data_IF_298944582919
#
_entry.id   IF_298944582919
#
_cell.length_a   1.000
_cell.length_b   1.000
_cell.length_c   1.000
_cell.angle_alpha   90.00
_cell.angle_beta   90.00
_cell.angle_gamma   90.00
#
_symmetry.space_group_name_H-M   'P 1'
#
loop_
_entity.id
_entity.type
_entity.pdbx_description
1 polymer ?
#
# COMPACT_ATOMS: atom_id res chain seq x y z
N UNK A 1 -8.09 -16.07 13.49
CA UNK A 1 -7.17 -15.38 11.73
C UNK A 1 -6.53 -14.19 11.95
N UNK A 2 -5.23 -14.12 11.80
CA UNK A 2 -4.44 -12.81 11.96
C UNK A 2 -4.29 -12.62 10.39
N UNK A 3 -4.82 -11.21 10.20
CA UNK A 3 -4.68 -10.11 9.04
C UNK A 3 -3.84 -9.04 9.58
N UNK A 4 -2.80 -8.75 8.22
CA UNK A 4 -1.98 -7.58 8.18
C UNK A 4 -2.82 -7.12 7.19
N UNK A 5 -3.19 -5.85 7.79
CA UNK A 5 -3.31 -4.40 6.42
C UNK A 5 -2.44 -3.39 6.10
N UNK A 6 -1.66 -3.26 5.10
CA UNK A 6 -1.12 -2.95 4.16
C UNK A 6 -1.44 -1.69 3.46
N UNK A 7 -0.67 -0.29 3.77
CA UNK A 7 -1.19 0.71 3.02
C UNK A 7 0.61 1.80 3.12
N UNK A 8 1.31 2.13 1.63
CA UNK A 8 2.05 2.57 1.63
C UNK A 8 2.54 3.88 1.98
N UNK A 9 1.16 4.71 2.32
CA UNK A 9 1.47 6.00 3.32
C UNK A 9 0.45 6.42 4.49
N UNK A 10 0.66 7.10 4.88
CA UNK A 10 -0.41 7.74 5.66
C UNK A 10 0.22 9.06 6.08
N UNK A 11 0.49 10.15 5.01
CA UNK A 11 1.10 11.37 5.21
C UNK A 11 0.06 12.47 4.76
N UNK A 12 -0.78 12.21 4.08
CA UNK A 12 -2.33 12.87 3.69
C UNK A 12 -3.10 12.58 4.33
N UNK A 13 -4.31 13.15 4.36
CA UNK A 13 -5.85 12.93 4.09
C UNK A 13 -6.44 12.64 3.35
N UNK A 14 -6.78 11.60 2.93
CA UNK A 14 -7.33 11.01 1.64
C UNK A 14 -8.61 9.68 1.19
N UNK A 15 -8.79 9.73 0.56
CA UNK A 15 -9.92 9.12 0.78
C UNK A 15 -9.36 7.62 0.36
N UNK A 16 -8.50 7.09 -0.23
CA UNK A 16 -7.03 5.76 0.05
C UNK A 16 -7.35 5.76 1.67
N UNK A 17 -6.70 6.76 2.54
CA UNK A 17 -6.51 6.16 3.93
C UNK A 17 -7.56 5.95 4.85
N UNK A 18 -8.68 6.49 3.92
CA UNK A 18 -9.72 6.88 5.03
C UNK A 18 -10.57 5.20 4.45
N UNK A 19 -10.86 4.86 3.44
CA UNK A 19 -11.28 3.40 2.63
C UNK A 19 -9.85 2.33 3.43
N UNK A 20 -9.21 2.29 3.70
CA UNK A 20 -8.21 1.53 4.53
C UNK A 20 -8.31 1.74 5.77
N UNK A 21 -8.86 2.52 6.55
CA UNK A 21 -9.56 2.43 7.84
C UNK A 21 -10.94 1.91 8.00
N UNK A 22 -12.28 2.09 6.93
CA UNK A 22 -12.77 1.45 6.80
C UNK A 22 -12.75 -0.24 6.34
N UNK A 23 -11.94 -0.33 6.28
CA UNK A 23 -12.00 -1.88 5.61
C UNK A 23 -11.39 -2.72 7.09
N UNK A 24 -10.36 -1.64 7.60
CA UNK A 24 -9.59 -2.15 8.98
C UNK A 24 -11.55 -2.70 10.10
N UNK A 25 -12.49 -1.40 9.54
CA UNK A 25 -12.99 -1.73 10.81
C UNK A 25 -13.99 -2.70 10.79
N UNK A 26 -14.04 -2.70 8.86
CA UNK A 26 -15.09 -4.16 8.83
C UNK A 26 -14.65 -5.54 9.17
N UNK A 27 -12.86 -5.80 9.04
CA UNK A 27 -12.69 -6.95 9.53
C UNK A 27 -12.35 -7.18 10.76
N UNK A 28 -12.30 -5.70 11.58
CA UNK A 28 -12.90 -6.27 13.37
C UNK A 28 -13.93 -6.36 13.57
N UNK A 29 -15.09 -6.27 12.75
CA UNK A 29 -16.26 -6.62 12.87
C UNK A 29 -16.56 -7.53 13.02
N UNK A 30 -15.84 -8.08 11.90
CA UNK A 30 -16.00 -9.54 11.91
C UNK A 30 -15.46 -10.58 12.56
N UNK A 31 -15.04 -10.28 13.79
CA UNK A 31 -13.82 -10.83 14.76
C UNK A 31 -12.77 -11.07 14.52
N UNK A 32 -11.74 -10.40 13.23
CA UNK A 32 -10.50 -11.37 12.96
C UNK A 32 -9.79 -10.32 13.48
N UNK A 33 -8.34 -10.72 14.06
CA UNK A 33 -7.10 -10.13 14.62
C UNK A 33 -7.01 -8.98 13.16
N UNK A 34 -6.40 -8.09 13.76
CA UNK A 34 -5.96 -6.79 12.36
C UNK A 34 -5.12 -6.10 12.57
N UNK A 35 -3.43 -6.50 12.36
CA UNK A 35 -2.74 -5.10 12.62
C UNK A 35 -2.66 -4.42 11.48
N UNK A 36 -2.60 -2.92 11.41
CA UNK A 36 -2.13 -2.08 10.62
C UNK A 36 -0.77 -1.63 10.15
N UNK A 37 0.13 -1.73 9.09
CA UNK A 37 1.01 -0.99 8.80
C UNK A 37 0.82 -0.05 8.09
N UNK A 38 2.30 0.50 8.14
CA UNK A 38 2.78 1.46 7.00
C UNK A 38 3.77 1.85 6.98
N UNK A 39 4.44 2.20 5.74
CA UNK A 39 6.09 2.49 5.42
C UNK A 39 6.02 3.99 6.04
N UNK A 40 5.07 4.97 5.84
CA UNK A 40 5.05 6.32 5.86
C UNK A 40 4.48 7.08 7.09
N UNK A 41 4.11 7.69 8.37
CA UNK A 41 3.32 7.97 9.04
C UNK A 41 3.83 9.50 9.04
N UNK A 42 2.30 10.71 8.94
CA UNK A 42 2.40 11.84 9.57
C UNK A 42 1.73 12.04 10.59
N UNK A 43 1.91 12.15 11.88
CA UNK A 43 1.04 12.45 12.96
C UNK A 43 0.03 13.10 12.85
N UNK A 44 0.06 14.62 11.93
CA UNK A 44 -0.96 15.29 12.12
C UNK A 44 -1.99 15.03 11.25
N UNK A 45 -1.59 14.00 9.81
CA UNK A 45 -2.46 13.51 8.93
C UNK A 45 -3.16 11.95 9.79
N UNK A 46 -2.93 11.40 10.46
CA UNK A 46 -3.01 10.73 11.50
C UNK A 46 -4.24 10.77 12.72
N UNK A 47 -4.04 11.65 12.88
CA UNK A 47 -4.61 12.77 14.19
C UNK A 47 -5.84 13.39 13.30
N UNK A 48 -5.85 13.84 12.17
CA UNK A 48 -7.03 14.37 11.64
C UNK A 48 -7.94 13.25 10.58
N UNK A 49 -6.95 12.11 10.50
CA UNK A 49 -7.71 10.69 10.00
C UNK A 49 -8.64 10.11 10.86
N UNK A 50 -8.26 9.95 11.67
CA UNK A 50 -8.64 9.05 13.37
C UNK A 50 -9.40 10.32 14.35
N UNK A 51 -9.86 12.14 13.51
CA UNK A 51 -10.68 12.33 14.76
C UNK A 51 -12.25 11.88 14.71
N UNK A 52 -12.87 11.51 15.86
CA UNK A 52 -14.27 11.14 16.00
C UNK A 52 -13.93 10.22 15.58
N UNK A 53 -12.86 9.06 15.32
CA UNK A 53 -13.07 7.53 15.42
C UNK A 53 -12.22 6.76 16.16
N UNK A 54 -13.19 6.04 17.03
CA UNK A 54 -12.44 5.63 18.36
C UNK A 54 -12.19 3.68 18.04
N UNK A 55 -11.14 3.11 18.20
CA UNK A 55 -10.73 2.14 18.72
C UNK A 55 -10.03 1.75 17.38
N UNK A 56 -8.95 2.87 16.88
CA UNK A 56 -8.43 2.13 15.37
C UNK A 56 -6.82 2.38 16.23
N UNK A 57 -6.18 1.58 16.53
CA UNK A 57 -4.69 1.72 17.24
C UNK A 57 -3.81 2.13 15.97
N UNK A 58 -2.72 2.74 16.66
CA UNK A 58 -1.85 3.01 16.03
C UNK A 58 -0.79 2.34 14.85
N UNK A 59 -0.51 2.80 13.43
CA UNK A 59 -0.42 1.76 12.42
C UNK A 59 0.99 1.35 13.14
N UNK A 60 1.57 0.50 12.64
CA UNK A 60 2.92 -0.18 12.91
C UNK A 60 3.91 0.77 11.62
N UNK A 61 4.63 1.47 12.01
CA UNK A 61 5.87 1.57 10.73
C UNK A 61 7.06 1.30 10.51
N UNK A 62 7.03 0.13 9.66
CA UNK A 62 7.98 -0.56 9.29
C UNK A 62 9.12 0.07 8.77
N UNK A 63 9.26 1.92 8.19
CA UNK A 63 10.26 2.38 7.97
C UNK A 63 10.43 2.11 6.30
N UNK A 64 11.29 2.95 6.52
CA UNK A 64 11.42 2.96 4.88
C UNK A 64 12.64 2.44 4.43
N UNK A 65 12.62 1.35 3.33
CA UNK A 65 13.21 0.89 2.97
C UNK A 65 14.41 1.88 2.02
N UNK A 66 15.67 1.77 2.04
CA UNK A 66 16.77 2.86 1.42
C UNK A 66 16.33 2.91 -0.33
N UNK A 67 15.27 2.07 -0.77
CA UNK A 67 14.86 2.69 -2.21
C UNK A 67 14.46 3.66 -2.02
N UNK A 68 13.48 4.32 -1.07
CA UNK A 68 13.62 5.99 -1.40
C UNK A 68 14.51 6.52 -1.80
N UNK A 69 15.56 6.58 -1.49
CA UNK A 69 17.45 7.35 -2.12
C UNK A 69 17.16 6.70 -3.52
N UNK A 70 16.64 5.94 -3.92
CA UNK A 70 17.67 5.72 -5.62
C UNK A 70 16.11 6.03 -6.23
N UNK A 71 15.14 6.13 -5.85
CA UNK A 71 13.47 6.05 -6.97
C UNK A 71 12.78 6.98 -6.71
N UNK A 72 13.41 8.54 -6.14
CA UNK A 72 13.06 9.67 -5.39
C UNK A 72 11.51 10.29 -6.60
N UNK A 73 12.46 10.02 -7.97
CA UNK A 73 11.31 11.09 -8.98
C UNK A 73 10.62 10.23 -9.50
N UNK A 74 11.07 8.43 -9.46
CA UNK A 74 9.79 7.53 -10.12
C UNK A 74 9.09 7.49 -9.23
N UNK A 75 7.71 8.00 -8.64
CA UNK A 75 6.97 7.38 -7.63
C UNK A 75 5.86 6.51 -7.55
N UNK A 76 5.42 6.33 -9.08
CA UNK A 76 5.00 4.42 -9.30
C UNK A 76 5.82 3.62 -8.70
N UNK A 77 6.82 3.64 -9.43
CA UNK A 77 7.76 2.20 -8.83
C UNK A 77 8.39 2.35 -7.81
N UNK A 78 8.47 2.88 -7.08
CA UNK A 78 8.76 3.45 -5.73
C UNK A 78 7.57 3.05 -4.92
N UNK A 79 6.59 3.16 -5.05
CA UNK A 79 5.20 3.06 -4.25
C UNK A 79 5.12 1.42 -4.31
N UNK A 80 4.86 0.77 -5.54
CA UNK A 80 5.17 -0.53 -5.90
C UNK A 80 6.43 -1.65 -5.04
N UNK A 81 7.44 -0.90 -5.24
CA UNK A 81 8.51 -1.21 -4.41
C UNK A 81 8.34 -1.43 -3.15
N UNK A 82 7.83 -0.21 -2.29
CA UNK A 82 7.49 -0.32 -0.90
C UNK A 82 6.23 -0.71 -0.21
N UNK A 83 5.46 -0.89 -1.18
CA UNK A 83 4.33 -2.04 -1.10
C UNK A 83 4.62 -3.51 -1.53
N UNK A 84 5.55 -4.02 -1.96
CA UNK A 84 5.98 -5.27 -2.33
C UNK A 84 6.87 -5.69 -1.25
N UNK A 85 7.73 -4.94 -0.78
CA UNK A 85 8.43 -5.12 0.79
C UNK A 85 7.74 -4.98 1.76
N UNK A 86 7.11 -4.60 1.98
CA UNK A 86 5.99 -4.55 2.97
C UNK A 86 5.23 -5.99 3.14
N UNK A 87 4.22 -5.90 2.04
CA UNK A 87 3.64 -7.19 1.82
C UNK A 87 4.46 -8.50 1.81
N UNK A 88 5.51 -8.70 1.77
CA UNK A 88 6.98 -9.21 1.68
C UNK A 88 7.14 -10.04 2.92
N UNK A 89 7.41 -9.01 3.42
CA UNK A 89 7.53 -8.49 4.88
C UNK A 89 6.95 -9.26 6.00
N UNK A 90 5.95 -9.28 5.58
CA UNK A 90 4.92 -9.60 6.70
C UNK A 90 3.72 -11.06 6.58
N UNK A 91 4.35 -11.58 5.07
CA UNK A 91 3.60 -12.71 4.70
C UNK A 91 3.58 -14.18 5.51
N UNK A 92 5.05 -14.32 5.75
CA UNK A 92 5.41 -15.62 7.21
C UNK A 92 4.73 -15.07 8.22
N UNK A 93 4.00 -14.03 8.80
CA UNK A 93 3.81 -13.92 9.98
C UNK A 93 2.08 -13.85 10.53
N UNK A 94 1.77 -13.77 8.97
CA UNK A 94 -0.19 -13.62 8.93
C UNK A 94 -0.61 -14.99 7.70
N UNK A 95 -2.31 -15.01 8.29
CA UNK A 95 -2.53 -15.68 7.70
C UNK A 95 -3.04 -15.33 6.73
N UNK A 96 -3.33 -13.47 6.33
CA UNK A 96 -3.81 -12.42 5.05
C UNK A 96 -3.12 -11.39 5.24
N UNK A 97 -3.04 -10.88 4.47
CA UNK A 97 -1.80 -10.15 3.50
C UNK A 97 -2.72 -9.55 3.02
N UNK A 98 -3.09 -8.11 3.02
CA UNK A 98 -3.94 -6.97 2.27
C UNK A 98 -3.31 -5.91 2.32
N UNK A 99 -3.38 -5.51 0.83
CA UNK A 99 -2.76 -4.36 0.32
C UNK A 99 -3.53 -3.32 -0.07
N UNK A 100 -3.73 -1.65 0.30
CA UNK A 100 -4.62 -1.09 -0.03
C UNK A 100 -3.99 -0.15 -1.05
N UNK A 101 -3.35 0.22 -0.97
CA UNK A 101 -2.83 1.77 -2.05
C UNK A 101 -1.97 1.12 -3.20
N UNK A 102 -0.99 -0.05 -3.35
CA UNK A 102 -0.45 -0.35 -4.46
C UNK A 102 -0.87 0.51 -5.69
N UNK A 103 -2.67 -0.14 -5.67
CA UNK A 103 -2.74 0.48 -7.30
C UNK A 103 -2.62 -1.12 -8.52
N UNK A 104 -1.95 -1.66 -8.31
CA UNK A 104 -1.95 -3.26 -8.75
C UNK A 104 -1.82 -4.18 -7.88
N UNK A 105 -2.37 -4.89 -8.44
CA UNK A 105 -2.25 -6.60 -7.82
C UNK A 105 -0.44 -7.07 -7.48
N UNK A 106 -0.38 -7.36 -6.37
CA UNK A 106 0.70 -7.89 -5.59
C UNK A 106 1.24 -9.04 -5.58
N UNK A 107 1.77 -9.63 -6.25
CA UNK A 107 2.17 -11.26 -6.18
C UNK A 107 2.22 -11.83 -4.48
N UNK A 108 2.75 -11.21 -3.56
CA UNK A 108 2.73 -11.71 -2.55
C UNK A 108 1.13 -11.51 -1.51
N UNK A 109 0.73 -10.45 -1.76
CA UNK A 109 -0.20 -10.01 -1.31
C UNK A 109 -1.69 -11.43 -1.57
N UNK A 110 -2.48 -11.66 -0.82
CA UNK A 110 -3.38 -12.26 -0.58
C UNK A 110 -4.68 -11.58 -1.61
N UNK A 111 -4.82 -10.40 -0.96
CA UNK A 111 -5.82 -9.51 -2.01
C UNK A 111 -5.44 -8.35 -1.91
N UNK A 112 -5.72 -7.13 -2.93
CA UNK A 112 -5.48 -6.03 -3.25
C UNK A 112 -6.16 -5.53 -3.48
N UNK A 113 -6.57 -4.10 -2.77
CA UNK A 113 -7.68 -3.28 -3.62
C UNK A 113 -7.10 -2.08 -3.91
N UNK A 114 -7.28 -2.45 -5.70
CA UNK A 114 -7.19 -1.56 -6.45
C UNK A 114 -7.98 -0.12 -6.70
N UNK A 115 -7.58 0.98 -6.44
CA UNK A 115 -8.36 2.10 -6.26
C UNK A 115 -8.16 3.07 -7.44
N UNK A 116 -6.75 2.65 -8.07
CA UNK A 116 -6.76 3.19 -9.62
C UNK A 116 -6.19 2.56 -10.43
N UNK A 117 -6.76 2.00 -11.42
CA UNK A 117 -6.36 0.87 -11.56
C UNK A 117 -5.04 1.72 -12.95
N UNK A 118 -3.40 1.35 -12.10
CA UNK A 118 -2.12 1.90 -12.56
C UNK A 118 -2.09 1.32 -13.88
N UNK A 119 -2.21 0.03 -14.38
CA UNK A 119 -2.38 -0.54 -15.59
C UNK A 119 -2.81 0.47 -17.00
N UNK A 120 -4.13 1.59 -16.39
CA UNK A 120 -4.58 2.74 -17.33
C UNK A 120 -3.75 4.14 -17.30
N UNK A 121 -3.54 4.20 -16.43
CA UNK A 121 -2.39 5.21 -16.14
C UNK A 121 -0.97 4.59 -17.10
N UNK A 122 -0.85 3.84 -17.18
CA UNK A 122 0.75 3.15 -17.78
C UNK A 122 0.34 3.00 -18.86
N UNK A 123 -0.94 2.45 -19.85
CA UNK A 123 -1.09 2.52 -20.71
C UNK A 123 -1.17 4.10 -21.38
N UNK A 124 -1.88 4.82 -20.84
CA UNK A 124 -2.03 5.73 -21.08
C UNK A 124 -0.66 6.88 -21.61
N UNK A 125 0.59 6.52 -20.44
CA UNK A 125 1.42 7.37 -20.20
C UNK A 125 2.39 6.18 -21.49
N UNK A 126 2.10 5.15 -21.57
CA UNK A 126 2.97 4.62 -22.81
C UNK A 126 2.55 4.88 -24.20
N UNK A 127 1.52 5.38 -24.63
CA UNK A 127 0.78 6.39 -25.48
C UNK A 127 1.86 7.44 -25.91
N UNK A 128 2.13 7.93 -24.72
CA UNK A 128 3.06 9.25 -24.85
C UNK A 128 4.44 9.17 -24.63
N UNK A 129 4.68 8.32 -24.40
CA UNK A 129 6.68 8.31 -23.68
C UNK A 129 6.94 7.22 -23.65
N UNK A 130 7.01 6.19 -24.81
CA UNK A 130 7.90 5.25 -25.09
C UNK A 130 8.93 4.64 -24.04
N UNK A 131 10.14 5.60 -23.68
CA UNK A 131 11.76 5.41 -23.05
C UNK A 131 11.09 4.92 -21.37
N UNK A 132 10.50 5.60 -21.06
CA UNK A 132 10.57 4.80 -19.19
C UNK A 132 10.03 3.68 -18.90
N UNK A 133 9.13 3.12 -19.76
CA UNK A 133 8.14 2.15 -19.39
C UNK A 133 8.92 0.71 -19.49
N UNK A 134 10.24 0.30 -20.25
CA UNK A 134 11.03 -0.85 -20.00
C UNK A 134 11.68 -0.95 -18.61
N UNK A 135 11.71 0.26 -18.01
CA UNK A 135 11.77 0.10 -16.05
C UNK A 135 11.03 -0.19 -15.51
N UNK A 136 9.54 -0.16 -15.69
CA UNK A 136 7.92 0.21 -15.03
C UNK A 136 7.80 -1.76 -15.33
N UNK A 137 7.45 -2.05 -16.94
CA UNK A 137 7.36 -3.31 -17.33
C UNK A 137 8.41 -4.59 -16.51
N UNK A 138 9.35 -4.56 -16.53
CA UNK A 138 10.88 -5.15 -15.52
C UNK A 138 9.83 -5.40 -14.37
N UNK A 139 9.89 -4.16 -13.44
CA UNK A 139 9.07 -3.99 -12.33
C UNK A 139 8.09 -4.20 -12.05
N UNK A 140 7.25 -4.55 -12.36
CA UNK A 140 5.39 -4.85 -12.79
C UNK A 140 5.86 -6.50 -13.13
N UNK A 141 6.38 -6.75 -13.71
CA UNK A 141 6.13 -8.39 -14.01
C UNK A 141 7.23 -9.59 -13.30
N UNK A 142 7.40 -8.49 -12.02
CA UNK A 142 8.84 -9.11 -11.39
C UNK A 142 7.65 -9.14 -10.49
N UNK A 143 6.77 -8.29 -9.57
CA UNK A 143 6.25 -8.21 -8.00
C UNK A 143 4.61 -8.17 -8.32
N UNK A 144 4.21 -8.02 -10.00
CA UNK A 144 2.89 -7.91 -9.84
C UNK A 144 1.91 -9.34 -10.65
N UNK A 145 0.98 -9.70 -10.26
CA UNK A 145 0.59 -10.81 -10.90
C UNK A 145 0.36 -10.87 -12.27
#
# INVERSE_FOLDING_TARGET
MRVALTLISLTVVGGAERLTLDIYRALKDLGLEVDLYTAYLSERAWEALTSGMNGIPRPIVLGEPLINRLFGRAVLLRNLLVASYLVRRLRPYYDLVIETQSGTPLRWADATYVQFPLLVYILKFYLEHQYTLRLYERAYNSLAI
#
